data_IF_435983109785
#
_entry.id   IF_435983109785
#
_cell.length_a   1.000
_cell.length_b   1.000
_cell.length_c   1.000
_cell.angle_alpha   90.00
_cell.angle_beta   90.00
_cell.angle_gamma   90.00
#
_symmetry.space_group_name_H-M   'P 1'
#
loop_
_entity.id
_entity.type
_entity.pdbx_description
1 polymer ?
#
# COMPACT_ATOMS: atom_id res chain seq x y z
N UNK A 1 -71.59 13.42 40.64
CA UNK A 1 -70.33 12.89 40.42
C UNK A 1 -70.06 12.90 39.18
N UNK A 2 -68.79 13.66 38.49
CA UNK A 2 -68.55 13.89 37.12
C UNK A 2 -66.62 12.98 37.51
N UNK A 3 -67.18 12.41 36.18
CA UNK A 3 -65.34 11.87 36.43
C UNK A 3 -64.47 12.55 35.31
N UNK A 4 -63.08 12.46 35.88
CA UNK A 4 -62.04 12.85 35.69
C UNK A 4 -61.41 12.43 34.59
N UNK A 5 -61.62 13.15 33.29
CA UNK A 5 -60.27 12.35 32.56
C UNK A 5 -58.97 12.78 32.97
N UNK A 6 -57.94 11.88 32.82
CA UNK A 6 -56.15 11.76 32.71
C UNK A 6 -56.18 11.41 31.57
N UNK A 7 -55.37 12.72 31.06
CA UNK A 7 -54.28 12.45 29.48
C UNK A 7 -53.42 12.03 30.26
N UNK A 8 -53.10 10.97 28.67
CA UNK A 8 -52.05 10.11 28.90
C UNK A 8 -51.13 10.96 27.63
N UNK A 9 -50.39 12.12 28.29
CA UNK A 9 -49.22 12.24 27.39
C UNK A 9 -48.30 11.39 26.45
N UNK A 10 -48.19 11.23 25.70
CA UNK A 10 -47.75 10.22 24.36
C UNK A 10 -46.29 10.91 24.09
N UNK A 11 -45.19 10.53 25.13
CA UNK A 11 -44.18 10.89 24.50
C UNK A 11 -43.28 10.57 23.08
N UNK A 12 -43.46 11.26 22.17
CA UNK A 12 -42.83 10.91 21.19
C UNK A 12 -41.41 11.07 20.90
N UNK A 13 -40.71 10.09 21.32
CA UNK A 13 -38.78 9.52 20.80
C UNK A 13 -38.70 10.24 19.62
N UNK A 14 -38.60 11.04 18.63
CA UNK A 14 -38.05 10.93 17.70
C UNK A 14 -36.58 10.79 17.52
N UNK A 15 -36.59 9.61 16.89
CA UNK A 15 -34.93 8.95 16.95
C UNK A 15 -34.45 9.42 15.45
N UNK A 16 -33.57 10.78 15.54
CA UNK A 16 -33.06 11.26 14.35
C UNK A 16 -31.53 10.44 13.93
N UNK A 17 -32.02 9.39 12.90
CA UNK A 17 -30.79 8.74 12.64
C UNK A 17 -30.02 9.82 11.78
N UNK A 18 -29.48 10.16 12.40
CA UNK A 18 -28.10 11.30 11.23
C UNK A 18 -27.65 10.03 10.28
N UNK A 19 -27.94 9.84 9.22
CA UNK A 19 -27.06 9.69 8.31
C UNK A 19 -25.82 9.98 8.26
N UNK A 20 -24.96 8.95 8.95
CA UNK A 20 -23.29 9.80 8.19
C UNK A 20 -22.81 9.42 7.12
N UNK A 21 -22.47 10.75 6.51
CA UNK A 21 -22.08 10.09 5.25
C UNK A 21 -20.98 9.08 4.96
N UNK A 22 -20.78 8.07 4.55
CA UNK A 22 -19.88 7.35 4.10
C UNK A 22 -18.66 7.99 3.03
N UNK A 23 -17.66 8.35 3.48
CA UNK A 23 -16.85 9.35 3.05
C UNK A 23 -15.65 8.00 2.63
N UNK A 24 -16.01 7.84 0.65
CA UNK A 24 -15.23 6.79 0.44
C UNK A 24 -13.67 7.87 0.32
N UNK A 25 -12.78 6.94 0.94
CA UNK A 25 -11.25 7.17 0.51
C UNK A 25 -10.97 7.66 -0.96
N UNK A 26 -10.03 8.85 -0.83
CA UNK A 26 -10.10 9.33 -2.40
C UNK A 26 -8.66 9.36 -2.59
N UNK A 27 -8.25 9.27 -4.01
CA UNK A 27 -6.45 9.06 -4.31
C UNK A 27 -6.28 10.43 -3.56
N UNK A 28 -4.65 10.65 -3.08
CA UNK A 28 -4.30 11.59 -2.46
C UNK A 28 -2.71 11.52 -2.39
N UNK A 29 -1.85 12.53 -2.75
CA UNK A 29 -0.62 12.76 -2.54
C UNK A 29 0.58 13.26 -1.62
N UNK A 30 1.36 12.61 -0.68
CA UNK A 30 1.74 12.86 0.34
C UNK A 30 3.17 13.78 -0.12
N UNK A 31 3.61 14.79 0.51
CA UNK A 31 5.36 15.41 0.26
C UNK A 31 6.22 14.88 1.19
N UNK A 32 7.06 14.44 1.21
CA UNK A 32 8.32 14.16 1.36
C UNK A 32 9.36 15.35 1.41
N UNK A 33 10.27 15.20 2.16
CA UNK A 33 11.71 16.07 2.28
C UNK A 33 11.45 17.78 2.13
N UNK A 34 12.34 18.54 1.65
CA UNK A 34 12.85 19.92 1.64
C UNK A 34 13.49 20.70 0.48
N UNK A 35 13.54 21.59 0.78
CA UNK A 35 14.06 22.09 -1.23
C UNK A 35 14.23 21.76 -2.13
N UNK A 36 15.53 21.44 -2.29
CA UNK A 36 15.74 20.60 -3.66
C UNK A 36 15.34 18.90 -4.05
N UNK A 37 15.33 18.38 -2.43
CA UNK A 37 15.08 17.28 -2.28
C UNK A 37 13.71 16.99 -1.79
N UNK A 38 12.37 17.73 -2.09
CA UNK A 38 10.96 17.29 -2.15
C UNK A 38 10.81 16.69 -3.00
N UNK A 39 9.63 15.63 -2.69
CA UNK A 39 8.88 15.15 -3.92
C UNK A 39 7.86 14.49 -3.14
N UNK A 40 6.99 14.01 -4.06
CA UNK A 40 5.40 13.40 -3.92
C UNK A 40 5.20 12.09 -4.27
N UNK A 41 4.69 11.38 -3.27
CA UNK A 41 3.82 10.17 -3.62
C UNK A 41 2.80 10.44 -3.91
N UNK A 42 1.56 9.76 -4.70
CA UNK A 42 0.52 9.08 -4.78
C UNK A 42 0.28 8.13 -4.44
N UNK A 43 -1.08 8.21 -3.48
CA UNK A 43 -1.44 6.78 -3.45
C UNK A 43 -2.76 6.88 -3.67
N UNK A 44 -3.44 5.24 -3.68
CA UNK A 44 -4.78 4.66 -4.32
C UNK A 44 -4.79 4.06 -2.79
N UNK A 45 -6.38 4.41 -2.26
CA UNK A 45 -7.19 3.16 -1.46
C UNK A 45 -7.89 2.01 -1.79
N UNK A 46 -7.23 1.13 -0.80
CA UNK A 46 -6.88 -0.17 -1.36
C UNK A 46 -8.20 -0.90 0.00
N UNK A 47 -9.39 -0.98 -0.23
CA UNK A 47 -10.76 -1.00 -0.17
C UNK A 47 -10.96 -2.73 0.60
N UNK A 48 -12.27 -2.54 0.67
CA UNK A 48 -12.77 -3.81 1.14
C UNK A 48 -12.27 -5.04 2.17
N UNK A 49 -11.56 -4.12 3.42
CA UNK A 49 -11.44 -5.38 3.82
C UNK A 49 -12.02 -6.28 4.50
N UNK A 50 -11.23 -7.49 4.64
CA UNK A 50 -11.64 -8.43 5.00
C UNK A 50 -12.25 -9.50 3.98
N UNK A 51 -11.40 -9.25 2.44
CA UNK A 51 -11.42 -10.11 1.64
C UNK A 51 -11.52 -10.73 1.77
N UNK A 52 -11.75 -12.64 0.94
CA UNK A 52 -11.49 -13.64 0.96
C UNK A 52 -9.91 -13.56 0.10
N UNK A 53 -8.97 -14.96 0.70
CA UNK A 53 -8.38 -15.25 -0.94
C UNK A 53 -8.19 -15.56 -1.82
N UNK A 54 -7.43 -15.14 -2.64
CA UNK A 54 -7.32 -16.06 -4.48
C UNK A 54 -7.23 -17.95 -3.95
N UNK A 55 -8.39 -18.27 -4.71
CA UNK A 55 -8.37 -19.38 -4.65
C UNK A 55 -8.41 -20.18 -5.52
N UNK A 56 -8.26 -19.38 -7.09
CA UNK A 56 -8.66 -20.01 -8.50
C UNK A 56 -7.53 -19.94 -9.52
N UNK A 57 -6.85 -18.52 -9.15
CA UNK A 57 -5.65 -18.13 -10.19
C UNK A 57 -4.33 -18.36 -9.27
N UNK A 58 -4.45 -18.55 -8.11
CA UNK A 58 -3.33 -18.96 -7.29
C UNK A 58 -2.80 -20.67 -7.31
N UNK A 59 -2.40 -21.33 -8.24
CA UNK A 59 -1.80 -22.77 -8.11
C UNK A 59 -1.38 -22.72 -6.34
N UNK A 60 -2.20 -23.46 -5.90
CA UNK A 60 -1.45 -23.82 -4.03
C UNK A 60 -1.25 -22.83 -3.51
N UNK A 61 -1.43 -21.01 -3.90
CA UNK A 61 -0.97 -20.52 -2.39
C UNK A 61 -2.16 -19.39 -2.55
N UNK A 62 -2.50 -19.38 -1.15
CA UNK A 62 -4.13 -18.72 -0.84
C UNK A 62 -3.27 -17.46 -0.24
N UNK A 63 -3.70 -16.38 -1.50
CA UNK A 63 -2.85 -14.71 -0.93
C UNK A 63 -3.98 -14.02 -1.31
N UNK A 64 -3.79 -12.60 -0.85
CA UNK A 64 -4.79 -11.79 -1.42
C UNK A 64 -5.62 -11.28 -0.25
N UNK A 65 -6.11 -11.94 1.35
CA UNK A 65 -6.79 -11.96 1.97
C UNK A 65 -6.10 -10.89 2.69
N UNK A 66 -6.87 -9.35 2.93
CA UNK A 66 -6.06 -8.54 3.80
C UNK A 66 -7.50 -7.93 4.75
N UNK A 67 -7.24 -8.06 6.31
CA UNK A 67 -8.29 -7.70 7.63
C UNK A 67 -9.01 -6.25 7.25
N UNK A 68 -7.76 -5.46 6.87
CA UNK A 68 -7.91 -4.07 6.93
C UNK A 68 -7.99 -3.39 5.67
N UNK A 69 -8.16 -1.88 5.78
CA UNK A 69 -7.99 -1.09 4.12
C UNK A 69 -6.81 -0.22 4.75
N UNK A 70 -6.24 0.11 3.20
CA UNK A 70 -4.48 0.48 3.37
C UNK A 70 -4.64 1.41 2.14
N UNK A 71 -3.42 2.12 1.88
CA UNK A 71 -3.32 2.68 0.59
C UNK A 71 -1.96 2.42 -0.17
N UNK A 72 -1.89 2.47 -1.16
CA UNK A 72 -0.84 1.79 -1.72
C UNK A 72 -0.60 2.75 -3.26
N UNK A 73 1.14 3.24 -3.63
CA UNK A 73 1.73 3.86 -3.80
C UNK A 73 0.98 3.67 -5.40
N UNK A 74 0.23 4.88 -6.04
CA UNK A 74 -0.13 4.40 -7.25
C UNK A 74 1.18 3.72 -8.54
N UNK A 75 2.07 4.30 -8.23
CA UNK A 75 3.52 3.87 -9.37
C UNK A 75 4.70 3.22 -8.12
N UNK A 76 5.62 2.00 -9.00
CA UNK A 76 6.65 2.33 -8.26
C UNK A 76 7.69 3.30 -7.36
N UNK A 77 8.28 3.33 -6.75
CA UNK A 77 9.49 4.33 -6.63
C UNK A 77 10.23 4.89 -7.42
N UNK A 78 9.90 6.36 -8.05
CA UNK A 78 11.33 6.62 -9.52
C UNK A 78 12.77 6.89 -8.69
N UNK A 79 13.20 6.59 -9.40
CA UNK A 79 14.64 7.11 -9.11
C UNK A 79 14.89 7.69 -8.89
N UNK A 80 14.50 9.74 -9.61
CA UNK A 80 14.14 10.52 -8.75
C UNK A 80 14.26 10.97 -7.16
N UNK A 81 12.59 10.40 -6.86
CA UNK A 81 12.23 10.32 -5.32
C UNK A 81 12.91 9.06 -4.56
N UNK A 82 14.15 7.71 -4.80
CA UNK A 82 15.11 7.43 -4.08
C UNK A 82 16.14 8.72 -4.10
N UNK A 83 16.81 8.90 -5.17
CA UNK A 83 17.79 10.04 -4.92
C UNK A 83 18.03 11.07 -3.87
N UNK A 84 16.75 11.99 -4.05
CA UNK A 84 15.94 13.22 -3.44
C UNK A 84 16.37 12.47 -1.73
N UNK A 85 15.53 11.42 -1.78
CA UNK A 85 15.38 10.74 -0.44
C UNK A 85 17.26 10.37 0.40
N UNK A 86 17.92 9.77 -0.45
CA UNK A 86 19.60 9.44 -0.25
C UNK A 86 20.25 10.62 -0.03
N UNK A 87 20.01 11.86 -0.66
CA UNK A 87 20.26 13.13 -0.23
C UNK A 87 20.32 13.56 1.01
N UNK A 88 19.06 13.36 0.95
CA UNK A 88 17.80 13.88 2.52
C UNK A 88 19.03 12.98 4.08
N UNK A 89 18.75 11.60 3.78
CA UNK A 89 19.51 10.82 4.60
C UNK A 89 20.96 11.10 4.33
N UNK A 90 21.69 11.24 3.54
CA UNK A 90 22.88 11.22 3.45
C UNK A 90 23.74 10.18 3.58
N UNK A 91 22.82 9.02 3.23
CA UNK A 91 23.58 7.63 2.96
C UNK A 91 22.93 7.28 1.14
N UNK A 92 23.74 6.29 0.41
CA UNK A 92 23.17 5.57 -0.72
C UNK A 92 22.11 4.92 0.10
N UNK A 93 20.54 4.67 -0.63
CA UNK A 93 19.74 3.63 -0.83
C UNK A 93 20.13 2.77 -2.31
N UNK A 94 21.50 2.68 -3.17
CA UNK A 94 21.26 1.66 -4.13
C UNK A 94 20.57 2.66 -5.27
N UNK A 95 20.06 2.08 -6.40
CA UNK A 95 19.62 2.73 -7.52
C UNK A 95 20.58 3.17 -8.89
N UNK A 96 20.57 4.16 -9.51
CA UNK A 96 21.57 4.51 -10.44
C UNK A 96 21.21 3.59 -12.14
N UNK A 97 20.64 2.55 -11.69
CA UNK A 97 20.47 1.76 -13.07
C UNK A 97 19.71 2.16 -13.93
N UNK A 98 18.51 3.10 -13.83
CA UNK A 98 17.56 4.14 -14.52
C UNK A 98 17.41 5.66 -14.22
N UNK A 99 16.92 6.51 -14.66
CA UNK A 99 16.71 7.95 -14.49
C UNK A 99 15.47 8.95 -14.08
N UNK A 100 15.54 9.68 -13.59
CA UNK A 100 14.13 10.74 -13.15
C UNK A 100 13.35 9.66 -12.89
N UNK A 101 12.09 9.50 -14.13
CA UNK A 101 10.99 8.78 -13.57
C UNK A 101 10.96 7.52 -13.91
N UNK A 102 12.21 7.14 -14.43
CA UNK A 102 11.75 5.74 -14.34
C UNK A 102 12.16 4.87 -12.88
N UNK A 103 12.04 3.88 -13.07
CA UNK A 103 11.67 2.74 -11.28
C UNK A 103 12.96 2.78 -11.11
N UNK A 104 12.94 3.28 -9.73
CA UNK A 104 14.26 3.10 -8.46
C UNK A 104 14.15 1.33 -8.49
N UNK A 105 15.57 1.00 -9.37
CA UNK A 105 15.94 -0.37 -9.37
C UNK A 105 17.56 -0.59 -9.25
N UNK A 106 18.15 -1.35 -9.11
CA UNK A 106 19.33 -2.39 -8.48
C UNK A 106 19.01 -1.57 -6.74
N UNK A 107 18.30 -2.00 -6.15
CA UNK A 107 17.83 -1.80 -4.77
C UNK A 107 18.23 -3.05 -4.05
N UNK A 108 18.65 -3.10 -2.50
CA UNK A 108 18.45 -3.90 -2.26
C UNK A 108 17.47 -4.10 -1.22
N UNK A 109 16.43 -4.92 -0.95
CA UNK A 109 15.78 -4.43 0.16
C UNK A 109 15.93 -4.27 1.71
N UNK A 110 16.66 -4.06 2.21
CA UNK A 110 17.19 -2.79 3.39
C UNK A 110 17.03 -1.64 2.93
N UNK A 111 17.71 -1.31 1.63
CA UNK A 111 17.76 -0.18 1.32
C UNK A 111 16.68 0.68 0.70
N UNK A 112 15.21 -0.04 -0.03
CA UNK A 112 14.15 0.51 -0.20
C UNK A 112 13.10 0.18 1.96
N UNK A 113 13.44 -0.57 2.27
CA UNK A 113 13.35 -0.45 4.28
C UNK A 113 13.93 0.50 4.29
N UNK A 114 14.86 1.14 4.15
CA UNK A 114 15.35 2.50 4.94
C UNK A 114 14.81 3.29 3.89
N UNK A 115 14.76 3.68 2.55
CA UNK A 115 13.20 4.87 2.03
C UNK A 115 11.87 4.94 3.00
N UNK A 116 11.42 3.95 3.11
CA UNK A 116 10.28 3.38 4.34
C UNK A 116 10.59 4.62 5.13
N UNK A 117 11.31 3.64 5.94
CA UNK A 117 11.98 4.48 7.52
C UNK A 117 11.89 5.74 7.39
N UNK A 118 12.63 6.68 5.98
CA UNK A 118 13.23 7.81 5.42
C UNK A 118 11.48 8.65 5.95
N UNK A 119 10.57 7.82 4.85
CA UNK A 119 9.02 8.39 4.62
C UNK A 119 8.79 8.73 6.16
N UNK A 120 8.81 7.31 6.71
CA UNK A 120 8.03 7.70 8.31
C UNK A 120 8.62 9.13 9.46
N UNK A 121 9.97 8.89 9.45
CA UNK A 121 10.79 9.85 9.95
C UNK A 121 10.71 11.22 9.75
N UNK A 122 10.63 11.19 8.29
CA UNK A 122 10.39 12.59 7.89
C UNK A 122 8.79 13.33 7.87
N UNK A 123 7.98 12.61 8.11
CA UNK A 123 6.70 12.82 8.42
C UNK A 123 6.35 12.64 10.01
N UNK A 124 7.16 12.72 11.13
CA UNK A 124 6.92 12.50 12.47
C UNK A 124 6.60 10.83 12.72
N UNK A 125 6.48 9.80 12.40
CA UNK A 125 5.87 8.54 12.40
C UNK A 125 7.18 7.83 12.75
N UNK A 126 6.55 6.62 13.37
CA UNK A 126 7.47 5.54 13.99
C UNK A 126 8.73 4.84 12.72
N UNK A 127 9.93 4.50 12.75
CA UNK A 127 10.07 3.62 11.63
C UNK A 127 9.67 2.56 11.68
N UNK A 128 9.54 2.09 10.11
CA UNK A 128 8.50 0.67 10.05
C UNK A 128 9.95 -0.18 10.24
N UNK A 129 11.22 -0.24 10.23
CA UNK A 129 12.29 -1.74 10.01
C UNK A 129 13.39 -0.93 11.15
N UNK A 130 13.59 -1.92 11.72
CA UNK A 130 14.54 -1.96 12.29
C UNK A 130 16.18 -2.52 11.94
N UNK A 131 16.51 -1.07 11.17
CA UNK A 131 17.65 -1.41 10.10
C UNK A 131 18.92 -1.10 10.87
N UNK A 132 20.35 -1.08 10.79
CA UNK A 132 21.58 -0.40 10.76
C UNK A 132 22.02 0.63 9.84
N UNK A 133 22.73 1.13 10.74
CA UNK A 133 23.02 2.65 9.88
C UNK A 133 23.22 2.89 8.46
N UNK A 134 24.07 1.57 8.13
CA UNK A 134 23.99 1.44 6.48
C UNK A 134 23.41 1.02 5.57
N UNK A 135 21.65 0.59 6.55
CA UNK A 135 20.95 0.02 5.45
C UNK A 135 21.55 -1.67 4.67
N UNK A 136 21.98 -2.05 5.53
CA UNK A 136 22.70 -3.34 5.26
C UNK A 136 22.25 -4.55 5.91
N UNK A 137 21.59 -4.40 7.33
CA UNK A 137 20.66 -5.26 8.02
C UNK A 137 19.76 -5.11 8.50
N UNK A 138 18.49 -5.98 8.81
CA UNK A 138 17.22 -5.95 9.48
C UNK A 138 17.80 -6.43 10.69
N UNK A 139 17.55 -5.85 11.90
CA UNK A 139 17.44 -6.63 13.59
C UNK A 139 15.42 -6.79 13.24
N UNK A 140 15.23 -7.84 13.78
CA UNK A 140 13.44 -8.12 14.59
C UNK A 140 13.36 -7.07 15.38
N UNK A 141 12.12 -6.80 15.52
CA UNK A 141 11.63 -5.94 16.75
C UNK A 141 11.29 -7.25 17.42
N UNK A 142 11.32 -6.69 18.78
CA UNK A 142 10.74 -7.42 19.76
C UNK A 142 10.08 -7.45 20.95
N UNK A 143 9.77 -8.13 21.90
CA UNK A 143 8.50 -7.63 23.11
C UNK A 143 8.42 -6.47 23.61
N UNK A 144 9.97 -5.93 24.24
CA UNK A 144 10.71 -5.05 25.09
C UNK A 144 10.46 -3.89 23.74
N UNK A 145 9.92 -3.59 22.27
CA UNK A 145 10.17 -2.40 21.60
C UNK A 145 8.34 -2.17 21.21
N UNK A 146 8.50 -0.56 21.57
CA UNK A 146 7.01 -0.23 21.11
C UNK A 146 6.91 -0.66 19.73
N UNK A 147 5.65 -1.01 19.81
CA UNK A 147 5.25 -1.37 18.32
C UNK A 147 5.38 -2.66 17.52
N UNK A 148 5.94 -3.45 18.41
CA UNK A 148 6.18 -5.02 18.62
C UNK A 148 4.52 -5.74 17.77
N UNK A 149 5.09 -6.55 17.15
CA UNK A 149 4.20 -7.59 16.77
C UNK A 149 4.18 -8.49 16.44
N UNK A 150 3.79 -9.92 17.27
CA UNK A 150 4.46 -10.73 17.49
C UNK A 150 3.48 -11.80 15.73
N UNK A 151 3.06 -11.41 15.48
CA UNK A 151 3.00 -11.67 13.83
C UNK A 151 3.51 -10.93 12.94
N UNK A 152 4.67 -10.17 12.81
CA UNK A 152 5.17 -9.21 12.08
C UNK A 152 6.20 -8.90 12.52
N UNK A 153 7.55 -9.75 13.13
CA UNK A 153 8.72 -9.50 13.62
C UNK A 153 9.42 -8.34 12.61
N UNK A 154 8.85 -7.82 11.59
CA UNK A 154 9.67 -7.08 10.66
C UNK A 154 9.06 -5.50 10.33
N UNK A 155 7.89 -5.56 11.03
CA UNK A 155 6.86 -4.43 10.59
C UNK A 155 7.09 -3.62 12.02
N UNK A 156 7.22 -2.49 12.31
CA UNK A 156 6.79 -1.61 14.08
C UNK A 156 5.40 -1.67 13.60
N UNK A 157 4.47 -1.76 14.43
CA UNK A 157 2.97 -1.76 13.91
C UNK A 157 2.37 -0.30 14.12
N UNK A 158 3.48 0.83 14.65
CA UNK A 158 3.53 2.34 14.59
C UNK A 158 3.59 2.84 13.85
N UNK A 159 4.43 2.27 12.43
CA UNK A 159 4.68 2.81 11.27
C UNK A 159 3.71 3.39 10.49
N UNK A 160 3.83 4.19 10.05
CA UNK A 160 2.34 4.85 8.62
C UNK A 160 2.92 4.70 6.99
N UNK A 161 3.74 4.26 6.72
CA UNK A 161 4.41 3.46 5.64
C UNK A 161 5.22 2.71 6.05
N UNK A 162 5.05 1.74 4.92
CA UNK A 162 5.18 0.58 4.86
C UNK A 162 5.60 -0.27 3.31
N UNK A 163 6.61 -1.10 2.95
CA UNK A 163 6.58 -1.84 1.93
C UNK A 163 5.19 -2.86 2.00
N UNK A 164 4.66 -3.26 1.06
CA UNK A 164 3.23 -3.91 1.08
C UNK A 164 4.12 -5.29 1.01
N UNK A 165 2.87 -5.95 2.58
CA UNK A 165 3.49 -8.20 2.30
C UNK A 165 2.68 -8.20 1.25
N UNK A 166 2.81 -9.54 1.19
CA UNK A 166 2.28 -10.48 -0.50
C UNK A 166 0.97 -10.12 -0.60
N UNK A 167 0.20 -10.31 0.54
CA UNK A 167 -1.05 -10.59 0.48
C UNK A 167 -1.86 -8.70 0.36
N UNK A 168 -1.25 -7.93 0.81
CA UNK A 168 -1.30 -6.73 0.30
C UNK A 168 -1.28 -5.89 -1.22
N UNK A 169 0.20 -6.74 -1.26
CA UNK A 169 0.32 -6.68 -2.95
C UNK A 169 -0.49 -7.26 -3.84
N UNK A 170 -0.50 -8.55 -3.66
CA UNK A 170 -1.54 -9.06 -4.46
C UNK A 170 -2.78 -8.78 -4.32
N UNK A 171 -3.54 -7.85 -3.42
CA UNK A 171 -5.11 -7.88 -3.12
C UNK A 171 -4.77 -6.00 -4.22
N UNK A 172 -4.22 -5.23 -3.89
CA UNK A 172 -3.99 -4.22 -5.25
C UNK A 172 -3.25 -4.81 -6.37
N UNK A 173 -2.70 -5.73 -6.94
CA UNK A 173 -3.04 -5.83 -7.72
C UNK A 173 -3.94 -6.65 -8.73
N UNK A 174 -4.97 -7.39 -8.12
CA UNK A 174 -5.31 -8.33 -8.55
C UNK A 174 -6.69 -8.16 -8.52
N UNK A 175 -7.39 -8.09 -7.16
CA UNK A 175 -8.69 -8.23 -6.85
C UNK A 175 -9.27 -7.08 -7.12
N UNK A 176 -10.80 -7.63 -8.07
CA UNK A 176 -11.58 -6.48 -8.38
C UNK A 176 -12.69 -6.62 -7.29
N UNK A 177 -13.20 -5.79 -6.52
CA UNK A 177 -14.76 -5.82 -6.17
C UNK A 177 -15.41 -5.80 -6.77
N UNK A 178 -15.66 -4.86 -8.16
CA UNK A 178 -16.79 -4.93 -8.88
C UNK A 178 -16.64 -6.00 -9.83
N UNK A 179 -15.48 -7.17 -10.04
CA UNK A 179 -15.23 -8.05 -10.95
C UNK A 179 -17.01 -8.29 -11.39
N UNK A 180 -16.92 -8.44 -12.73
CA UNK A 180 -18.87 -9.26 -13.25
C UNK A 180 -18.39 -10.61 -12.93
N UNK A 181 -19.96 -11.10 -12.13
CA UNK A 181 -19.90 -12.40 -11.47
C UNK A 181 -19.56 -12.38 -10.01
N UNK A 182 -19.06 -11.22 -9.21
CA UNK A 182 -18.45 -11.14 -7.97
C UNK A 182 -17.30 -10.74 -7.66
N UNK A 183 -17.14 -10.03 -6.32
CA UNK A 183 -15.92 -9.86 -6.04
C UNK A 183 -14.99 -10.92 -6.30
N UNK A 184 -13.69 -10.84 -6.80
CA UNK A 184 -12.69 -11.63 -6.56
C UNK A 184 -11.40 -11.14 -7.45
N UNK A 185 -10.58 -12.28 -7.96
CA UNK A 185 -8.99 -12.28 -8.30
C UNK A 185 -9.01 -12.00 -10.26
N UNK A 186 -8.10 -11.58 -10.87
CA UNK A 186 -7.95 -11.65 -12.12
C UNK A 186 -6.36 -12.06 -12.18
N UNK A 187 -6.42 -12.86 -13.31
CA UNK A 187 -5.13 -13.41 -13.57
C UNK A 187 -3.90 -12.49 -13.67
N UNK A 188 -4.19 -11.17 -14.53
CA UNK A 188 -3.19 -10.02 -14.78
C UNK A 188 -3.70 -8.66 -13.95
N UNK A 189 -2.55 -8.16 -13.56
CA UNK A 189 -2.83 -7.21 -12.91
C UNK A 189 -3.80 -5.47 -13.79
N UNK A 190 -3.98 -6.00 -15.04
CA UNK A 190 -4.51 -5.01 -15.73
C UNK A 190 -6.55 -5.38 -15.48
N UNK A 191 -6.71 -5.99 -14.81
CA UNK A 191 -8.16 -6.46 -14.63
C UNK A 191 -8.33 -7.31 -15.48
N UNK A 192 -8.07 -8.58 -16.34
CA UNK A 192 -8.17 -9.72 -16.79
C UNK A 192 -7.74 -10.64 -17.02
N UNK A 193 -8.25 -11.55 -17.01
CA UNK A 193 -7.57 -13.22 -17.24
C UNK A 193 -6.66 -13.33 -18.62
N UNK A 194 -7.01 -12.49 -19.71
CA UNK A 194 -6.52 -12.46 -21.01
C UNK A 194 -5.15 -12.07 -20.54
N UNK A 195 -3.72 -12.34 -21.51
CA UNK A 195 -2.41 -11.77 -21.50
C UNK A 195 -2.54 -10.35 -21.97
N UNK A 196 -1.93 -9.44 -21.25
CA UNK A 196 -2.11 -7.93 -21.69
C UNK A 196 -0.99 -7.75 -23.05
N UNK A 197 -1.85 -6.99 -23.87
CA UNK A 197 -0.86 -6.43 -24.81
C UNK A 197 0.95 -5.79 -24.21
N UNK A 198 1.56 -6.36 -24.85
CA UNK A 198 2.94 -5.82 -24.86
C UNK A 198 3.33 -5.05 -25.26
N UNK A 199 3.92 -3.70 -24.70
CA UNK A 199 3.98 -2.15 -24.96
C UNK A 199 5.48 -2.25 -24.53
N UNK A 200 6.40 -1.18 -25.15
CA UNK A 200 7.39 -0.05 -24.69
C UNK A 200 6.83 0.56 -23.53
N UNK A 201 6.00 1.55 -23.90
CA UNK A 201 5.43 2.40 -23.06
C UNK A 201 3.98 2.55 -23.37
N UNK A 202 3.27 3.70 -22.27
CA UNK A 202 2.23 3.90 -22.49
C UNK A 202 0.76 3.49 -21.32
N UNK A 203 0.09 4.12 -21.24
CA UNK A 203 -1.30 4.17 -20.13
C UNK A 203 -2.46 2.93 -20.71
N UNK A 204 -2.73 2.29 -21.97
CA UNK A 204 -3.56 1.88 -22.10
C UNK A 204 -4.08 0.78 -21.90
N UNK A 205 -5.46 0.77 -21.41
CA UNK A 205 -6.21 -0.42 -20.69
C UNK A 205 -5.51 -1.68 -21.71
N UNK A 206 -5.33 -2.92 -20.71
CA UNK A 206 -5.28 -4.29 -20.82
C UNK A 206 -3.88 -4.40 -21.45
N UNK A 207 -2.94 -2.82 -21.22
CA UNK A 207 -1.28 -3.55 -21.45
C UNK A 207 -0.37 -3.09 -20.63
N UNK A 208 0.69 -4.39 -20.65
CA UNK A 208 1.59 -4.03 -19.89
C UNK A 208 3.16 -3.78 -20.51
N UNK A 209 4.36 -3.39 -19.75
CA UNK A 209 5.65 -3.71 -20.33
C UNK A 209 6.58 -4.60 -19.68
N UNK A 210 6.64 -5.58 -20.94
CA UNK A 210 7.49 -6.47 -20.87
C UNK A 210 7.50 -7.42 -21.98
N UNK A 211 8.14 -8.29 -22.31
CA UNK A 211 7.92 -9.36 -23.15
C UNK A 211 9.65 -8.68 -24.39
N UNK A 212 10.12 -7.64 -23.45
CA UNK A 212 10.91 -6.85 -24.21
C UNK A 212 10.73 -6.05 -25.57
N UNK A 213 9.22 -5.46 -25.86
CA UNK A 213 8.74 -4.47 -26.15
C UNK A 213 9.67 -3.39 -26.18
N UNK A 214 10.17 -3.05 -25.02
CA UNK A 214 11.10 -2.01 -24.69
C UNK A 214 12.71 -2.68 -24.39
N UNK A 215 13.94 -1.80 -24.24
CA UNK A 215 14.91 -2.14 -24.10
C UNK A 215 15.39 -1.66 -22.78
N UNK A 216 14.24 -1.05 -22.12
CA UNK A 216 14.73 -0.57 -20.55
C UNK A 216 13.23 -0.73 -20.24
N UNK A 217 12.72 -0.18 -19.06
CA UNK A 217 11.88 0.05 -18.37
C UNK A 217 11.43 1.31 -18.67
N UNK A 218 10.02 1.15 -18.97
CA UNK A 218 9.02 2.64 -19.15
C UNK A 218 9.24 3.51 -17.74
N UNK A 219 8.91 4.92 -17.90
CA UNK A 219 8.85 6.06 -16.58
C UNK A 219 7.64 4.95 -15.72
N UNK A 220 7.55 5.29 -14.38
CA UNK A 220 6.42 4.60 -13.85
C UNK A 220 5.27 5.11 -13.65
N UNK A 221 4.98 5.90 -14.60
CA UNK A 221 3.87 6.40 -15.35
C UNK A 221 2.82 6.51 -16.15
N UNK A 222 4.14 5.61 -16.78
CA UNK A 222 4.02 5.45 -18.39
C UNK A 222 4.17 3.31 -18.53
N UNK A 223 4.17 2.96 -17.57
CA UNK A 223 4.33 1.40 -17.15
C UNK A 223 2.99 0.44 -17.55
N UNK A 224 1.84 0.62 -18.74
CA UNK A 224 0.82 -0.21 -18.72
C UNK A 224 -0.50 0.72 -18.16
N UNK A 225 -1.74 -0.54 -18.66
CA UNK A 225 -2.62 0.05 -17.73
C UNK A 225 -2.97 0.05 -16.17
N UNK A 226 -3.97 0.54 -15.87
CA UNK A 226 -4.42 0.54 -13.88
C UNK A 226 -4.79 -0.95 -14.09
N UNK A 227 -4.45 -0.97 -12.20
CA UNK A 227 -5.28 -2.15 -11.72
C UNK A 227 -6.30 -2.05 -11.27
N UNK A 228 -7.38 -3.20 -10.83
CA UNK A 228 -8.64 -2.75 -10.32
C UNK A 228 -8.99 -1.38 -9.47
N UNK A 229 -7.81 -1.28 -8.50
CA UNK A 229 -7.79 -0.56 -8.04
C UNK A 229 -6.63 0.60 -8.02
N UNK A 230 -6.38 0.92 -9.50
CA UNK A 230 -6.36 2.38 -10.55
C UNK A 230 -4.16 2.23 -10.06
N UNK A 231 -3.42 1.32 -9.73
CA UNK A 231 -2.37 1.33 -9.11
C UNK A 231 -1.68 0.92 -10.94
N UNK A 232 -0.64 1.41 -11.31
CA UNK A 232 0.23 0.89 -12.05
C UNK A 232 1.14 -0.07 -12.16
N UNK A 233 2.13 -0.84 -13.14
CA UNK A 233 3.42 -1.11 -13.23
C UNK A 233 3.62 -2.92 -12.76
N UNK A 234 2.17 -3.08 -11.94
CA UNK A 234 2.29 -4.39 -11.06
C UNK A 234 2.03 -5.28 -12.11
N UNK A 235 1.78 -5.27 -13.34
CA UNK A 235 2.26 -6.19 -14.55
C UNK A 235 3.40 -5.93 -15.20
N UNK A 236 4.56 -6.09 -14.85
CA UNK A 236 5.95 -6.28 -15.76
C UNK A 236 6.33 -4.93 -15.23
N UNK A 237 7.45 -3.86 -15.73
CA UNK A 237 8.19 -2.59 -15.99
C UNK A 237 9.41 -3.34 -14.71
N UNK A 238 9.49 -3.06 -13.90
CA UNK A 238 10.27 -3.94 -13.09
C UNK A 238 9.61 -4.69 -12.08
N UNK A 239 9.89 -5.63 -11.59
CA UNK A 239 10.00 -6.77 -10.12
C UNK A 239 9.88 -5.73 -8.97
N UNK A 240 9.08 -5.81 -7.94
CA UNK A 240 8.98 -4.93 -7.02
C UNK A 240 9.35 -6.20 -5.56
N UNK A 241 10.49 -5.57 -4.77
CA UNK A 241 10.33 -5.97 -3.32
C UNK A 241 8.90 -6.00 -2.42
N UNK A 242 8.49 -7.20 -2.16
CA UNK A 242 7.79 -7.03 -1.02
C UNK A 242 8.14 -7.23 0.37
N UNK A 243 7.28 -6.88 1.27
CA UNK A 243 7.77 -6.98 2.86
C UNK A 243 8.06 -8.90 3.29
N UNK A 244 7.32 -9.27 2.87
CA UNK A 244 6.95 -10.89 3.12
C UNK A 244 8.36 -11.84 2.96
N UNK A 245 8.48 -12.52 4.12
CA UNK A 245 9.46 -13.83 3.92
C UNK A 245 8.96 -15.19 2.24
N UNK A 246 9.87 -15.14 1.94
CA UNK A 246 9.46 -16.22 1.15
C UNK A 246 8.60 -17.20 1.83
N UNK A 247 8.83 -18.15 3.05
CA UNK A 247 7.78 -18.98 3.79
C UNK A 247 7.00 -18.36 4.47
N UNK A 248 6.15 -17.11 4.34
CA UNK A 248 4.96 -16.35 5.04
C UNK A 248 5.11 -15.79 6.46
N UNK A 249 6.63 -16.34 6.85
CA UNK A 249 6.36 -15.86 8.34
C UNK A 249 7.65 -14.96 8.40
N UNK A 250 7.53 -13.95 8.91
CA UNK A 250 8.30 -12.46 9.36
C UNK A 250 9.35 -13.02 10.25
N UNK A 251 9.79 -14.08 10.49
CA UNK A 251 10.68 -14.34 11.98
C UNK A 251 12.16 -14.58 11.61
N UNK A 252 12.54 -13.97 10.49
CA UNK A 252 13.79 -14.44 10.13
C UNK A 252 14.67 -13.63 9.41
N UNK A 253 16.02 -12.70 10.19
CA UNK A 253 15.94 -11.24 9.39
C UNK A 253 16.90 -11.09 7.91
N UNK A 254 17.76 -12.25 7.80
CA UNK A 254 18.50 -12.68 6.28
C UNK A 254 17.05 -13.76 5.51
N UNK A 255 16.34 -13.96 6.39
CA UNK A 255 15.33 -14.83 4.75
C UNK A 255 15.11 -14.52 3.58
N UNK A 256 14.72 -15.11 2.04
CA UNK A 256 14.56 -14.48 1.40
C UNK A 256 13.36 -13.99 0.95
N UNK A 257 12.77 -12.52 -0.03
CA UNK A 257 11.76 -11.90 0.34
C UNK A 257 11.24 -11.91 -1.24
N UNK A 258 9.79 -11.93 -0.74
CA UNK A 258 8.81 -12.25 -2.18
C UNK A 258 9.57 -10.96 -2.80
N UNK A 259 9.19 -11.32 -4.64
CA UNK A 259 9.13 -10.31 -5.28
C UNK A 259 7.93 -10.50 -6.30
N UNK A 260 7.58 -9.49 -7.02
CA UNK A 260 6.40 -9.58 -8.40
C UNK A 260 6.54 -8.94 -9.01
N UNK A 261 5.92 -9.21 -9.54
CA UNK A 261 5.47 -7.70 -11.37
C UNK A 261 5.75 -8.77 -12.78
N UNK A 262 7.11 -9.58 -12.64
CA UNK A 262 7.79 -9.56 -13.69
C UNK A 262 8.45 -7.94 -14.03
N UNK A 263 9.41 -8.14 -15.23
CA UNK A 263 10.25 -6.74 -15.64
C UNK A 263 9.90 -6.99 -17.09
N UNK A 264 10.47 -5.76 -18.05
CA UNK A 264 10.30 -5.51 -19.02
C UNK A 264 10.71 -6.53 -19.84
N UNK A 265 11.64 -7.42 -19.84
CA UNK A 265 12.01 -8.87 -20.35
C UNK A 265 11.60 -9.85 -20.10
N UNK A 266 10.39 -10.29 -19.03
CA UNK A 266 9.61 -11.17 -18.58
C UNK A 266 9.32 -11.80 -19.84
N UNK A 267 8.54 -13.18 -20.07
CA UNK A 267 7.61 -13.34 -20.59
C UNK A 267 5.93 -13.18 -20.07
N UNK A 268 5.07 -13.47 -20.60
CA UNK A 268 3.81 -12.94 -19.71
C UNK A 268 3.52 -14.05 -18.59
N UNK A 269 4.19 -15.01 -18.48
CA UNK A 269 4.07 -16.22 -17.31
C UNK A 269 4.38 -15.24 -16.11
N UNK A 270 5.52 -14.54 -16.05
CA UNK A 270 5.77 -13.74 -14.34
C UNK A 270 5.04 -12.55 -14.27
N UNK A 271 3.88 -12.60 -15.20
CA UNK A 271 2.86 -11.35 -14.79
C UNK A 271 2.08 -11.97 -14.01
N UNK A 272 1.67 -12.75 -14.50
CA UNK A 272 0.48 -13.53 -13.31
C UNK A 272 0.18 -13.74 -11.41
N UNK A 273 -0.56 -13.70 -11.46
CA UNK A 273 -0.83 -13.72 -10.19
C UNK A 273 -0.31 -14.88 -9.45
N UNK A 274 -0.40 -15.85 -10.43
CA UNK A 274 0.06 -17.44 -9.87
C UNK A 274 1.53 -17.66 -9.51
N UNK A 275 2.38 -16.47 -10.69
CA UNK A 275 3.49 -16.22 -9.90
C UNK A 275 4.05 -15.95 -8.90
N UNK A 276 4.98 -16.11 -8.42
CA UNK A 276 5.90 -15.47 -7.42
C UNK A 276 7.13 -16.07 -7.44
N UNK A 277 8.41 -15.07 -7.04
CA UNK A 277 9.57 -15.37 -6.83
C UNK A 277 10.08 -14.56 -6.17
N UNK A 278 11.14 -14.73 -5.49
CA UNK A 278 11.76 -14.14 -4.05
C UNK A 278 13.57 -14.23 -4.28
N UNK A 279 13.90 -13.58 -3.66
CA UNK A 279 15.61 -12.73 -3.66
C UNK A 279 16.07 -12.59 -2.26
N UNK A 280 17.38 -12.96 -1.76
CA UNK A 280 18.13 -12.66 -0.51
C UNK A 280 17.88 -11.03 -0.59
N UNK A 281 17.52 -10.48 0.42
CA UNK A 281 17.25 -8.89 0.73
C UNK A 281 18.40 -8.15 0.81
N UNK A 282 19.61 -9.09 0.28
CA UNK A 282 20.89 -8.13 0.14
C UNK A 282 20.86 -8.27 -1.51
N UNK A 283 20.28 -8.74 -1.84
CA UNK A 283 20.95 -8.85 -3.44
C UNK A 283 20.15 -7.46 -4.20
N UNK A 284 20.97 -6.96 -5.11
CA UNK A 284 20.27 -5.34 -5.58
C UNK A 284 20.54 -6.17 -7.39
N UNK A 285 19.29 -5.64 -8.31
CA UNK A 285 19.35 -6.06 -9.76
C UNK A 285 18.47 -5.10 -9.92
N UNK A 286 18.87 -4.78 -11.55
CA UNK A 286 19.05 -3.39 -12.51
C UNK A 286 17.47 -3.62 -13.00
N UNK A 287 16.89 -5.03 -12.32
CA UNK A 287 15.40 -5.02 -12.60
C UNK A 287 14.60 -5.15 -11.55
N UNK A 288 14.94 -4.95 -10.42
CA UNK A 288 14.01 -4.53 -9.16
C UNK A 288 13.85 -3.78 -8.53
N UNK A 289 13.02 -3.47 -8.32
CA UNK A 289 12.56 -2.32 -7.51
C UNK A 289 11.40 -2.52 -6.66
N UNK A 290 10.27 -1.27 -6.05
CA UNK A 290 9.84 -1.55 -5.14
C UNK A 290 8.44 -0.36 -5.18
N UNK A 291 7.31 -0.50 -4.53
CA UNK A 291 6.55 0.31 -4.10
C UNK A 291 6.32 0.55 -2.58
N UNK A 292 5.33 1.40 -2.00
CA UNK A 292 4.69 2.05 -0.44
C UNK A 292 3.58 1.58 -0.31
N UNK A 293 3.49 1.28 0.63
CA UNK A 293 1.99 1.15 1.30
C UNK A 293 2.00 1.94 2.67
N UNK A 294 0.59 2.72 2.87
CA UNK A 294 0.63 3.37 3.85
C UNK A 294 -0.66 2.67 4.88
N UNK A 295 -1.21 2.89 6.12
CA UNK A 295 -2.61 2.78 6.78
C UNK A 295 -3.11 4.36 6.15
N UNK A 296 -4.24 3.97 6.26
CA UNK A 296 -5.74 5.38 5.74
C UNK A 296 -5.61 6.49 6.97
N UNK A 297 -5.10 7.17 6.46
CA UNK A 297 -5.46 8.72 7.04
C UNK A 297 -6.84 8.43 8.30
N UNK A 298 -6.91 8.91 9.43
CA UNK A 298 -7.69 8.81 10.47
C UNK A 298 -9.07 9.88 10.07
N UNK A 299 -9.95 9.31 9.66
CA UNK A 299 -11.02 10.30 9.01
C UNK A 299 -10.89 11.89 9.88
N UNK A 300 -10.96 12.79 9.74
CA UNK A 300 -10.92 14.13 10.21
C UNK A 300 -12.37 13.76 11.18
N UNK A 301 -13.41 13.46 10.20
CA UNK A 301 -14.42 13.45 10.29
C UNK A 301 -15.24 13.29 12.11
N UNK A 302 -13.90 11.96 13.04
CA UNK A 302 -14.53 11.34 14.29
C UNK A 302 -14.26 12.57 14.66
N UNK A 303 -13.37 13.17 14.93
CA UNK A 303 -13.24 14.34 15.78
C UNK A 303 -13.75 15.65 15.58
N UNK A 304 -14.38 16.21 14.62
CA UNK A 304 -15.55 17.08 14.99
C UNK A 304 -16.24 16.58 15.29
N UNK A 305 -16.94 15.30 15.40
CA UNK A 305 -18.18 15.04 15.49
C UNK A 305 -18.09 14.91 17.25
N UNK A 306 -17.16 14.33 17.73
CA UNK A 306 -16.78 13.99 19.17
C UNK A 306 -16.49 15.52 20.27
N UNK A 307 -16.14 16.45 19.41
CA UNK A 307 -15.95 18.07 19.61
C UNK A 307 -17.17 18.79 19.83
N UNK A 308 -18.02 18.58 18.85
CA UNK A 308 -19.71 19.06 18.18
C UNK A 308 -20.77 18.79 19.68
N UNK A 309 -20.47 17.23 19.83
CA UNK A 309 -21.29 16.95 20.91
C UNK A 309 -20.90 16.98 22.60
N UNK A 310 -19.24 17.22 22.82
CA UNK A 310 -19.41 17.67 24.01
C UNK A 310 -19.39 19.18 23.99
N UNK A 311 -19.80 20.17 23.25
CA UNK A 311 -20.29 21.42 23.50
C UNK A 311 -21.81 21.58 23.12
N UNK A 312 -22.33 20.32 22.73
CA UNK A 312 -23.61 20.60 22.83
C UNK A 312 -24.24 19.89 24.15
N UNK A 313 -23.50 19.19 24.88
CA UNK A 313 -23.89 18.34 26.31
C UNK A 313 -23.57 19.69 27.20
N UNK A 314 -22.57 20.49 26.78
CA UNK A 314 -22.30 21.86 27.84
C UNK A 314 -23.13 23.13 27.69
N UNK A 315 -23.59 22.97 26.72
CA UNK A 315 -24.86 23.98 26.31
C UNK A 315 -25.97 24.02 27.40
N UNK A 316 -26.44 22.08 27.38
CA UNK A 316 -27.68 22.16 28.31
C UNK A 316 -27.77 22.51 29.58
N UNK A 317 -26.21 22.16 29.88
CA UNK A 317 -25.74 22.07 31.69
C UNK A 317 -25.78 23.61 32.27
N UNK A 318 -26.03 24.52 31.07
CA UNK A 318 -25.91 26.10 31.22
C UNK A 318 -27.32 26.86 31.42
N UNK A 319 -28.19 26.20 31.12
CA UNK A 319 -29.92 26.74 31.28
C UNK A 319 -30.41 26.32 32.39
N UNK A 320 -30.47 25.74 33.57
CA UNK A 320 -30.95 25.73 34.96
C UNK A 320 -30.62 26.24 36.11
N UNK A 321 -30.52 28.02 36.08
CA UNK A 321 -30.56 28.78 37.25
C UNK A 321 -31.58 29.41 37.24
#
# INVERSE_FOLDING_TARGET
MKPTMKTKSRFLILALLASLPLTVPTAHADTFGSGGNTFTIGFVPIGNAGNANDTVNGAGTNYGAVPYNFNMSTYAISQDQLAKASNSLGISLGGGAWVGSQPAANVTWYQAAAFVNYLNTSTGHAKAYNLDAGATALTLWTPSDAGYDASNLYRNSNAYYFLPSENEYYKAAYYDPNKAGGAGYWLYATGSNAIPTAVASGTAAGTAVYNGAGTQPALVDQSGGLSPYGTRGQSGNVYEWNESAVDGVNNSSSEGRTIRAGYYLSDFRSLRSSDNTWDPPSISATNIGFRVASVPEPSCMILMLGSGMILLARRRRGSSL
#
